data_IF_865496189353
#
_entry.id   IF_865496189353
#
_cell.length_a   1.000
_cell.length_b   1.000
_cell.length_c   1.000
_cell.angle_alpha   90.00
_cell.angle_beta   90.00
_cell.angle_gamma   90.00
#
_symmetry.space_group_name_H-M   'P 1'
#
loop_
_entity.id
_entity.type
_entity.pdbx_description
1 polymer ?
#
# COMPACT_ATOMS: atom_id res chain seq x y z
N UNK A 1 -28.04 -9.67 -0.50
CA UNK A 1 -27.00 -8.31 0.28
C UNK A 1 -26.24 -7.97 -0.66
N UNK A 2 -26.72 -6.22 -1.05
CA UNK A 2 -25.76 -5.85 -2.26
C UNK A 2 -23.98 -5.87 -1.96
N UNK A 3 -23.37 -6.78 -3.00
CA UNK A 3 -21.80 -6.16 -2.15
C UNK A 3 -21.17 -4.79 -2.77
N UNK A 4 -20.93 -4.26 -2.34
CA UNK A 4 -20.41 -2.64 -2.50
C UNK A 4 -18.97 -2.75 -3.21
N UNK A 5 -19.06 -1.31 -4.60
CA UNK A 5 -18.56 -1.99 -5.79
C UNK A 5 -17.81 -0.36 -5.24
N UNK A 6 -16.61 -0.98 -5.84
CA UNK A 6 -14.95 0.52 -5.69
C UNK A 6 -14.85 0.62 -7.32
N UNK A 7 -14.13 1.57 -7.46
CA UNK A 7 -13.45 1.91 -8.68
C UNK A 7 -11.77 2.47 -8.53
N UNK A 8 -11.11 1.62 -9.43
CA UNK A 8 -9.62 1.35 -9.40
C UNK A 8 -9.28 3.07 -9.76
N UNK A 9 -8.83 3.53 -8.97
CA UNK A 9 -7.92 4.95 -8.96
C UNK A 9 -7.14 5.59 -10.07
N UNK A 10 -6.42 3.91 -10.36
CA UNK A 10 -5.44 4.08 -11.74
C UNK A 10 -5.91 3.63 -13.12
N UNK A 11 -7.03 2.81 -13.25
CA UNK A 11 -7.30 2.75 -14.54
C UNK A 11 -8.90 2.69 -14.59
N UNK A 12 -9.71 2.67 -13.78
CA UNK A 12 -11.22 3.28 -13.84
C UNK A 12 -12.04 2.00 -13.67
N UNK A 13 -11.28 0.44 -13.89
CA UNK A 13 -11.81 -0.54 -13.64
C UNK A 13 -12.73 -0.66 -12.13
N UNK A 14 -14.15 -0.81 -12.62
CA UNK A 14 -15.09 -1.81 -10.84
C UNK A 14 -15.04 -2.63 -10.49
N UNK A 15 -14.64 -3.01 -9.39
CA UNK A 15 -14.52 -4.64 -8.54
C UNK A 15 -15.82 -4.56 -7.69
N UNK A 16 -15.85 -5.34 -7.02
CA UNK A 16 -16.36 -5.76 -5.89
C UNK A 16 -15.71 -5.60 -4.27
N UNK A 17 -16.66 -5.15 -3.62
CA UNK A 17 -15.48 -5.58 -2.45
C UNK A 17 -15.13 -6.67 -1.46
N UNK A 18 -13.84 -7.18 -1.13
CA UNK A 18 -13.27 -8.14 -0.89
C UNK A 18 -12.08 -8.34 -2.03
N UNK A 19 -12.38 -8.08 -3.55
CA UNK A 19 -11.60 -7.97 -4.25
C UNK A 19 -10.56 -6.74 -4.23
N UNK A 20 -9.27 -6.98 -4.71
CA UNK A 20 -8.19 -6.06 -5.13
C UNK A 20 -7.71 -5.46 -3.90
N UNK A 21 -7.42 -4.41 -3.71
CA UNK A 21 -6.73 -3.52 -2.71
C UNK A 21 -7.05 -2.05 -2.14
N UNK A 22 -8.14 -2.33 -0.68
CA UNK A 22 -8.19 -1.01 -0.56
C UNK A 22 -7.77 -0.22 0.98
N UNK A 23 -6.95 1.06 1.03
CA UNK A 23 -6.45 1.65 1.54
C UNK A 23 -6.88 2.93 2.27
N UNK A 24 -6.95 2.81 3.75
CA UNK A 24 -8.07 3.95 4.20
C UNK A 24 -6.73 4.43 5.47
N UNK A 25 -6.63 5.78 4.70
CA UNK A 25 -5.62 6.66 5.98
C UNK A 25 -6.02 8.20 5.56
N UNK A 26 -5.83 9.07 7.36
CA UNK A 26 -6.02 10.58 7.53
C UNK A 26 -7.31 10.92 6.51
N UNK A 27 -8.90 10.14 6.43
CA UNK A 27 -9.58 10.38 5.35
C UNK A 27 -9.13 10.57 4.28
N UNK A 28 -8.44 9.75 3.19
CA UNK A 28 -7.76 9.60 2.02
C UNK A 28 -8.32 8.09 1.88
N UNK A 29 -9.49 7.87 1.18
CA UNK A 29 -9.67 5.84 0.31
C UNK A 29 -8.76 5.59 -0.68
N UNK A 30 -7.59 5.40 -0.74
CA UNK A 30 -7.05 4.42 -2.06
C UNK A 30 -7.51 3.26 -2.36
N UNK A 31 -8.23 2.66 -3.82
CA UNK A 31 -9.10 1.69 -4.38
C UNK A 31 -7.72 1.22 -5.68
N UNK A 32 -7.69 0.07 -5.69
CA UNK A 32 -6.48 -0.52 -6.78
C UNK A 32 -7.05 -2.16 -7.03
N UNK A 33 -7.53 -1.99 -8.06
CA UNK A 33 -8.63 -3.54 -8.58
C UNK A 33 -6.71 -5.04 -8.90
N UNK A 34 -5.83 -4.27 -8.66
CA UNK A 34 -4.99 -4.84 -9.06
C UNK A 34 -3.49 -4.78 -8.21
N UNK A 35 -2.29 -5.67 -8.10
CA UNK A 35 -1.08 -5.31 -7.06
C UNK A 35 -0.49 -4.24 -8.27
N UNK A 36 -0.22 -4.31 -9.27
CA UNK A 36 -0.26 -3.65 -10.55
C UNK A 36 -0.74 -1.99 -10.17
N UNK A 37 -1.56 -2.26 -10.54
CA UNK A 37 -2.59 -0.84 -10.38
C UNK A 37 -1.71 0.25 -8.92
N UNK A 38 -1.71 -0.71 -7.64
CA UNK A 38 -1.23 0.22 -6.51
C UNK A 38 0.22 0.20 -6.99
N UNK A 39 1.12 -0.62 -7.69
CA UNK A 39 2.60 -0.34 -7.77
C UNK A 39 2.78 1.10 -8.79
N UNK A 40 2.13 1.04 -9.74
CA UNK A 40 2.37 1.94 -10.39
C UNK A 40 1.61 3.37 -10.22
N UNK A 41 0.33 3.27 -8.85
CA UNK A 41 0.25 4.96 -7.94
C UNK A 41 1.17 4.96 -7.18
N UNK A 42 2.32 3.90 -6.46
CA UNK A 42 2.74 4.20 -5.31
C UNK A 42 4.51 4.53 -6.18
N UNK A 43 5.02 4.69 -7.40
CA UNK A 43 5.67 5.11 -8.12
C UNK A 43 5.92 6.65 -8.11
N UNK A 44 4.57 6.99 -8.82
CA UNK A 44 4.33 8.02 -8.94
C UNK A 44 3.79 9.59 -7.56
N UNK A 45 3.25 8.49 -6.54
CA UNK A 45 3.13 9.06 -5.37
C UNK A 45 4.19 9.65 -4.82
N UNK A 46 5.06 8.68 -5.01
CA UNK A 46 6.88 8.86 -4.49
C UNK A 46 7.59 9.98 -4.93
N UNK A 47 7.33 9.55 -6.38
CA UNK A 47 7.94 10.98 -7.54
C UNK A 47 7.44 12.52 -6.78
N UNK A 48 6.25 12.73 -6.67
CA UNK A 48 5.76 13.37 -6.01
C UNK A 48 5.68 14.23 -4.40
N UNK A 49 6.29 13.37 -3.95
CA UNK A 49 6.74 13.67 -2.10
C UNK A 49 8.28 14.80 -2.26
N UNK A 50 7.98 15.64 -1.48
CA UNK A 50 8.97 16.61 -1.28
C UNK A 50 10.44 15.65 -0.58
N UNK A 51 11.76 15.91 -0.80
CA UNK A 51 12.86 15.11 -0.05
C UNK A 51 12.72 14.46 1.60
N UNK A 52 11.99 15.59 1.87
CA UNK A 52 12.54 15.50 3.70
C UNK A 52 10.97 14.59 3.86
N UNK A 53 10.04 14.30 3.65
CA UNK A 53 9.05 13.35 3.83
C UNK A 53 9.69 12.22 3.26
N UNK A 54 9.56 12.50 2.16
CA UNK A 54 10.12 10.83 1.25
C UNK A 54 10.97 10.06 2.30
N UNK A 55 12.30 10.86 2.64
CA UNK A 55 13.31 10.74 3.17
C UNK A 55 13.06 9.74 4.66
N UNK A 56 12.03 10.64 5.59
CA UNK A 56 11.55 10.34 6.92
C UNK A 56 10.80 9.39 6.45
N UNK A 57 9.47 8.84 5.79
CA UNK A 57 9.22 7.56 5.60
C UNK A 57 9.82 6.39 5.23
N UNK A 58 10.64 6.46 4.25
CA UNK A 58 11.41 5.53 3.86
C UNK A 58 11.86 4.95 4.84
N UNK A 59 13.01 5.69 5.32
CA UNK A 59 13.98 5.51 6.80
C UNK A 59 13.28 4.23 7.60
N UNK A 60 12.05 4.95 8.18
CA UNK A 60 10.87 4.33 9.30
C UNK A 60 10.73 3.53 8.30
N UNK A 61 10.08 3.24 7.24
CA UNK A 61 9.60 2.23 6.62
C UNK A 61 10.78 0.68 6.24
N UNK A 62 11.94 1.35 6.30
CA UNK A 62 13.11 0.10 6.13
C UNK A 62 13.31 -0.62 7.33
N UNK A 63 13.51 -0.01 8.53
CA UNK A 63 13.51 -0.10 9.95
C UNK A 63 12.91 -1.09 9.97
N UNK A 64 11.09 -1.01 10.13
CA UNK A 64 10.01 -1.67 10.47
C UNK A 64 10.49 -2.84 9.60
N UNK A 65 10.47 -3.22 8.38
CA UNK A 65 10.98 -4.03 7.40
C UNK A 65 11.64 -5.08 8.21
N UNK A 66 12.89 -4.69 8.55
CA UNK A 66 14.41 -5.36 8.87
C UNK A 66 14.07 -5.83 10.48
N UNK A 67 13.60 -5.05 11.15
CA UNK A 67 13.11 -5.73 12.50
C UNK A 67 12.23 -6.68 12.45
N UNK A 68 11.04 -6.88 11.27
CA UNK A 68 9.96 -8.17 11.24
C UNK A 68 11.05 -8.78 10.80
N UNK A 69 12.23 -8.87 9.66
CA UNK A 69 12.55 -9.85 9.29
C UNK A 69 13.34 -10.61 10.08
N UNK A 70 14.15 -10.08 11.38
CA UNK A 70 14.97 -10.30 12.23
C UNK A 70 14.21 -11.42 13.46
N UNK A 71 13.06 -10.60 13.40
CA UNK A 71 12.00 -11.62 14.74
C UNK A 71 11.36 -12.60 13.95
N UNK A 72 11.13 -12.66 12.85
CA UNK A 72 10.76 -13.85 11.67
C UNK A 72 12.38 -14.72 11.44
N UNK A 73 13.32 -14.90 11.46
CA UNK A 73 14.71 -15.65 11.28
C UNK A 73 14.46 -16.00 12.64
N UNK A 74 14.59 -15.28 14.01
CA UNK A 74 14.80 -15.63 14.99
C UNK A 74 13.69 -16.91 15.77
N UNK A 75 12.78 -16.58 15.26
CA UNK A 75 10.85 -17.72 15.77
C UNK A 75 11.16 -18.70 14.51
N UNK A 76 12.27 -18.78 13.53
CA UNK A 76 12.67 -20.17 13.11
C UNK A 76 13.78 -21.24 12.99
N UNK A 77 14.49 -20.58 14.65
CA UNK A 77 15.81 -21.32 14.99
C UNK A 77 15.35 -21.72 16.43
N UNK A 78 14.29 -21.92 16.87
CA UNK A 78 12.95 -22.59 18.05
C UNK A 78 12.85 -23.52 17.14
#
# INVERSE_FOLDING_TARGET
>A
MKVKKYVCIVCGRTFPEGQGIVLRRANIELTFHSKSCLSKFFRLFIENLDEGSFKKAAKETIKSFEEQRKARMKAKVI
#
